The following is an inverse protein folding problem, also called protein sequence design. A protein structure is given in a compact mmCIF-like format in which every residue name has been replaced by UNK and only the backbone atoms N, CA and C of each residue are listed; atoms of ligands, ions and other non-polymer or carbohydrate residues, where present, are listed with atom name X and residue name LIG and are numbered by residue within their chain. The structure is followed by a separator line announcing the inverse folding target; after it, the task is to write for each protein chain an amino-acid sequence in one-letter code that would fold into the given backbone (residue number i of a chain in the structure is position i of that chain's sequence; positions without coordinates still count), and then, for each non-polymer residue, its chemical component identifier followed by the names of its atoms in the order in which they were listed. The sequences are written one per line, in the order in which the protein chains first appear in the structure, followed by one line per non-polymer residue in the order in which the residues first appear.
data_IF_592934141183
#
_entry.id   IF_592934141183
#
_cell.length_a   1.000
_cell.length_b   1.000
_cell.length_c   1.000
_cell.angle_alpha   90.00
_cell.angle_beta   90.00
_cell.angle_gamma   90.00
#
_symmetry.space_group_name_H-M   'P 1'
#
loop_
_entity.id
_entity.type
_entity.pdbx_description
1 polymer ?
#
# COMPACT_ATOMS: atom_id res chain seq x y z
N UNK A 1 4.82 -9.32 -8.65
CA UNK A 1 4.55 -9.54 -7.28
C UNK A 1 4.37 -8.76 -6.14
N UNK A 2 3.19 -9.09 -5.57
CA UNK A 2 3.02 -7.62 -4.34
C UNK A 2 4.07 -6.93 -3.33
N UNK A 3 4.53 -8.24 -3.28
CA UNK A 3 6.01 -8.22 -2.05
C UNK A 3 7.09 -8.37 -2.58
N UNK A 4 7.66 -7.36 -3.29
CA UNK A 4 8.97 -7.56 -4.00
C UNK A 4 10.28 -7.77 -2.96
N UNK A 5 10.29 -6.71 -1.83
CA UNK A 5 11.49 -7.25 -1.26
C UNK A 5 10.41 -7.99 0.73
N UNK A 6 11.04 -8.87 0.73
CA UNK A 6 10.05 -9.38 1.83
C UNK A 6 11.30 -10.93 1.91
N UNK A 7 10.40 -11.83 3.08
CA UNK A 7 10.63 -13.30 3.05
C UNK A 7 11.35 -14.19 2.46
N UNK A 8 10.86 -14.27 0.66
CA UNK A 8 10.88 -14.83 -0.11
C UNK A 8 12.65 -14.96 -0.20
N UNK A 9 13.26 -13.47 0.00
CA UNK A 9 14.47 -13.42 -0.45
C UNK A 9 15.74 -14.02 0.65
N UNK A 10 16.87 -14.79 0.39
CA UNK A 10 17.80 -14.87 1.40
C UNK A 10 18.53 -14.11 2.58
N UNK A 11 18.36 -13.01 1.44
CA UNK A 11 18.93 -11.60 2.05
C UNK A 11 18.11 -10.85 2.91
N UNK A 12 16.86 -10.85 2.33
CA UNK A 12 16.08 -10.29 3.77
C UNK A 12 15.91 -10.87 5.05
N UNK A 13 15.92 -12.18 4.48
CA UNK A 13 15.45 -12.91 5.56
C UNK A 13 17.03 -12.96 7.03
N UNK A 14 18.45 -13.06 6.41
CA UNK A 14 19.01 -13.15 7.22
C UNK A 14 19.43 -11.45 7.65
N UNK A 15 18.64 -10.17 6.89
CA UNK A 15 18.99 -8.83 7.50
C UNK A 15 17.72 -8.62 8.62
N UNK A 16 16.81 -9.00 8.39
CA UNK A 16 15.37 -9.78 9.36
C UNK A 16 15.54 -10.24 10.65
N UNK A 17 16.99 -11.00 10.58
CA UNK A 17 17.73 -12.18 12.01
C UNK A 17 18.02 -10.98 12.54
N UNK A 18 19.22 -9.81 11.80
CA UNK A 18 20.29 -9.02 12.47
C UNK A 18 19.19 -7.76 13.43
N UNK A 19 18.01 -8.01 12.12
CA UNK A 19 17.23 -6.44 12.58
C UNK A 19 15.91 -7.18 12.94
N UNK A 20 15.01 -7.52 14.36
CA UNK A 20 14.14 -7.84 14.58
C UNK A 20 13.18 -7.45 14.63
N UNK A 21 12.97 -6.02 14.66
CA UNK A 21 12.06 -5.11 14.62
C UNK A 21 11.65 -4.50 13.42
N UNK A 22 10.40 -4.63 12.90
CA UNK A 22 10.00 -4.35 11.62
C UNK A 22 9.58 -3.22 11.76
N UNK A 23 9.36 -1.85 12.82
CA UNK A 23 9.63 -1.34 13.07
C UNK A 23 10.98 -0.31 12.81
N UNK A 24 11.72 -1.06 13.24
CA UNK A 24 13.12 -0.39 13.41
C UNK A 24 13.85 -0.42 11.58
N UNK A 25 13.50 -1.79 11.17
CA UNK A 25 13.66 -2.04 9.40
C UNK A 25 12.72 -0.22 8.87
N UNK A 26 11.41 -0.52 9.05
CA UNK A 26 10.55 0.59 7.92
C UNK A 26 10.80 1.94 8.37
N UNK A 27 11.68 1.95 9.90
CA UNK A 27 11.79 3.45 9.99
C UNK A 27 13.37 4.09 9.82
N UNK A 28 13.98 2.86 9.96
CA UNK A 28 15.49 3.43 9.80
C UNK A 28 15.50 3.67 8.19
N UNK A 29 16.41 4.95 7.82
CA UNK A 29 17.09 4.98 6.15
C UNK A 29 17.41 4.36 5.72
N UNK A 30 18.57 4.15 6.20
CA UNK A 30 20.11 2.92 5.60
C UNK A 30 18.79 1.23 5.18
N UNK A 31 18.23 0.97 6.31
CA UNK A 31 17.68 -0.11 6.51
C UNK A 31 16.54 0.12 5.05
N UNK A 32 15.52 1.31 4.86
CA UNK A 32 14.56 1.06 4.10
C UNK A 32 14.99 1.21 2.67
N UNK A 33 16.34 1.79 2.46
CA UNK A 33 16.68 1.92 1.08
C UNK A 33 17.69 0.44 0.88
N UNK A 34 18.28 -0.19 2.19
CA UNK A 34 18.76 -1.58 1.40
C UNK A 34 17.99 -2.74 1.16
N UNK A 35 16.58 -2.70 1.91
CA UNK A 35 15.51 -3.76 2.08
C UNK A 35 15.05 -3.56 0.52
N UNK A 36 14.64 -1.80 0.14
CA UNK A 36 14.20 -2.11 -1.30
C UNK A 36 14.55 -2.24 -2.83
N UNK A 37 15.93 -2.01 -2.81
CA UNK A 37 16.73 -2.05 -3.58
C UNK A 37 17.39 -4.04 -3.83
N UNK A 38 17.32 -4.58 -2.74
CA UNK A 38 17.37 -6.40 -3.01
C UNK A 38 17.23 -6.60 -4.30
N UNK A 39 15.44 -6.21 -4.43
CA UNK A 39 14.66 -6.85 -5.74
C UNK A 39 15.39 -6.03 -7.29
N UNK A 40 15.36 -4.69 -6.98
CA UNK A 40 16.04 -4.67 -7.89
C UNK A 40 17.72 -4.34 -8.20
N UNK A 41 18.30 -5.27 -7.03
CA UNK A 41 19.73 -5.74 -7.51
C UNK A 41 19.70 -6.99 -8.05
N UNK A 42 18.74 -8.02 -8.05
CA UNK A 42 18.71 -9.10 -8.35
C UNK A 42 17.85 -9.28 -9.73
N UNK A 43 17.26 -8.22 -9.88
CA UNK A 43 16.11 -8.57 -11.41
C UNK A 43 15.96 -7.69 -11.94
N UNK A 44 16.45 -6.20 -11.30
CA UNK A 44 16.45 -4.66 -12.53
C UNK A 44 14.64 -4.94 -12.78
N UNK A 45 13.39 -4.96 -12.15
CA UNK A 45 12.53 -4.58 -12.86
C UNK A 45 12.36 -3.23 -12.82
N UNK A 46 11.41 -2.94 -13.93
CA UNK A 46 11.28 -1.42 -14.13
C UNK A 46 10.50 -0.67 -13.10
N UNK A 47 10.18 -1.09 -12.04
CA UNK A 47 9.40 -0.54 -10.37
C UNK A 47 10.17 -0.62 -8.98
N UNK A 48 10.22 -0.28 -8.59
CA UNK A 48 11.07 -0.25 -7.08
C UNK A 48 10.34 0.79 -6.34
N UNK A 49 9.35 -0.21 -5.44
CA UNK A 49 8.24 0.19 -4.22
C UNK A 49 9.35 0.51 -3.09
N UNK A 50 9.11 1.28 -2.41
CA UNK A 50 9.99 1.72 -0.95
C UNK A 50 9.48 0.44 0.05
N UNK A 51 10.34 0.21 0.87
CA UNK A 51 10.12 -0.63 1.95
C UNK A 51 9.41 0.31 3.38
N UNK A 52 8.38 0.32 3.40
CA UNK A 52 7.67 0.88 4.66
C UNK A 52 6.07 -0.30 5.06
N UNK A 53 5.67 0.42 5.95
CA UNK A 53 4.37 0.14 6.70
C UNK A 53 3.37 0.67 6.21
N UNK A 54 1.82 0.53 6.02
CA UNK A 54 0.86 0.86 5.82
C UNK A 54 0.48 2.05 6.97
N UNK A 55 0.84 2.03 7.61
CA UNK A 55 0.58 2.39 9.25
C UNK A 55 1.82 3.25 9.70
N UNK A 56 2.78 3.15 9.26
CA UNK A 56 3.98 3.81 9.69
C UNK A 56 3.31 5.26 10.00
N UNK A 57 2.81 5.73 9.38
CA UNK A 57 2.35 7.39 9.51
C UNK A 57 1.11 7.21 10.96
N UNK A 58 0.76 6.06 11.07
CA UNK A 58 -0.12 6.17 12.18
C UNK A 58 0.48 6.94 13.69
N UNK A 59 1.29 6.68 14.21
CA UNK A 59 1.76 7.41 15.18
C UNK A 59 1.63 9.14 15.37
N UNK A 60 2.03 9.45 13.97
CA UNK A 60 2.76 10.59 13.35
C UNK A 60 1.07 11.87 13.38
N UNK A 61 -0.40 10.91 13.57
CA UNK A 61 -1.29 12.00 13.88
C UNK A 61 -2.02 11.09 15.11
N UNK A 62 -1.40 10.91 15.99
CA UNK A 62 -2.00 10.54 16.75
C UNK A 62 -2.90 8.90 17.34
N UNK A 63 -2.29 8.40 16.75
CA UNK A 63 -2.52 6.86 16.55
C UNK A 63 -1.47 5.68 16.59
N UNK A 64 -1.14 5.56 17.98
CA UNK A 64 0.14 4.44 18.44
C UNK A 64 -0.36 2.99 18.36
N UNK A 65 0.64 2.39 17.13
CA UNK A 65 0.83 1.56 16.87
C UNK A 65 2.13 0.09 17.18
N UNK A 66 2.29 -1.04 17.29
CA UNK A 66 3.37 -1.77 17.40
C UNK A 66 3.21 -3.20 16.52
N UNK A 67 3.98 -3.73 16.33
CA UNK A 67 3.97 -4.74 15.64
C UNK A 67 4.60 -6.08 16.06
N UNK A 68 3.92 -6.80 16.40
CA UNK A 68 4.27 -8.07 17.31
C UNK A 68 4.53 -9.35 15.75
N UNK A 69 5.21 -10.31 16.70
CA UNK A 69 5.66 -11.62 15.63
C UNK A 69 4.97 -12.16 14.97
N UNK A 70 3.92 -12.88 16.14
CA UNK A 70 2.34 -13.30 15.56
C UNK A 70 1.04 -12.47 15.26
N UNK A 71 1.12 -12.17 16.00
CA UNK A 71 -0.18 -11.14 16.05
C UNK A 71 -0.52 -10.03 14.87
N UNK A 72 0.75 -9.68 14.15
CA UNK A 72 1.10 -8.64 13.26
C UNK A 72 0.81 -7.03 14.03
N UNK A 73 0.51 -5.83 13.29
CA UNK A 73 0.22 -5.15 13.91
C UNK A 73 -1.18 -5.01 14.97
N UNK A 74 -0.78 -4.22 16.34
CA UNK A 74 -1.30 -4.17 17.33
C UNK A 74 -1.99 -2.51 17.69
N UNK A 75 -3.01 -1.88 17.79
CA UNK A 75 -3.37 -0.81 17.88
C UNK A 75 -3.61 -0.97 19.62
N UNK A 76 -2.85 -0.09 20.16
CA UNK A 76 -2.82 0.46 21.83
C UNK A 76 -4.29 0.34 22.19
N UNK A 77 -4.58 1.61 21.80
CA UNK A 77 -6.18 2.51 21.83
C UNK A 77 -6.84 2.66 21.18
N UNK A 78 -7.50 0.95 20.31
CA UNK A 78 -8.31 1.52 19.44
C UNK A 78 -9.38 2.49 19.59
N UNK A 79 -9.72 3.31 18.55
CA UNK A 79 -10.84 4.35 18.40
C UNK A 79 -12.46 4.20 17.71
N UNK A 80 -13.07 3.91 19.05
CA UNK A 80 -14.55 3.81 19.16
C UNK A 80 -15.71 4.84 19.52
N UNK A 81 -15.25 5.82 19.90
CA UNK A 81 -16.05 6.80 20.40
C UNK A 81 -15.39 7.97 20.11
N UNK A 82 -16.25 9.20 20.46
CA UNK A 82 -15.80 10.34 20.50
C UNK A 82 -14.50 10.92 20.85
N UNK A 83 -14.31 10.67 22.33
CA UNK A 83 -13.36 10.87 23.03
C UNK A 83 -12.17 10.33 22.81
N UNK A 84 -11.88 9.40 21.40
CA UNK A 84 -10.85 8.58 20.93
C UNK A 84 -10.61 9.49 20.02
N UNK A 85 -11.45 10.03 18.92
CA UNK A 85 -11.29 10.79 18.08
C UNK A 85 -10.44 12.16 18.52
N UNK A 86 -10.42 12.63 19.56
CA UNK A 86 -9.68 14.07 20.43
C UNK A 86 -8.11 13.32 20.06
N UNK A 87 -7.76 12.39 20.59
CA UNK A 87 -6.30 11.92 20.23
C UNK A 87 -5.56 12.32 19.12
N UNK A 88 -6.68 12.32 17.57
CA UNK A 88 -5.67 12.47 16.69
C UNK A 88 -5.83 14.07 16.34
N UNK A 89 -4.78 14.60 15.55
CA UNK A 89 -4.02 15.59 15.31
C UNK A 89 -3.77 15.53 13.91
N UNK A 90 -3.51 16.58 12.89
CA UNK A 90 -3.44 16.96 11.65
C UNK A 90 -1.56 16.72 11.90
N UNK A 91 -1.14 15.58 10.24
CA UNK A 91 -0.07 15.09 10.23
C UNK A 91 1.54 16.12 10.32
N UNK A 92 1.99 15.38 11.69
CA UNK A 92 3.42 15.82 10.93
C UNK A 92 4.55 15.31 10.15
N UNK A 93 4.64 15.86 9.20
CA UNK A 93 5.41 15.52 8.07
C UNK A 93 6.80 15.08 8.36
N UNK A 94 7.95 16.12 9.31
CA UNK A 94 8.84 16.17 9.88
C UNK A 94 9.38 14.69 10.10
N UNK A 95 8.35 14.05 11.20
CA UNK A 95 8.58 12.93 12.21
C UNK A 95 8.37 11.69 10.24
N UNK A 96 8.64 11.84 9.97
CA UNK A 96 8.43 11.24 8.53
C UNK A 96 9.48 11.54 7.68
N UNK A 97 10.32 12.10 7.84
CA UNK A 97 11.54 12.44 7.32
C UNK A 97 12.84 11.73 6.68
N UNK A 98 12.22 10.39 7.21
CA UNK A 98 12.94 8.99 6.45
C UNK A 98 12.87 8.59 5.52
N UNK A 99 11.33 8.27 5.93
CA UNK A 99 10.67 8.04 4.15
C UNK A 99 10.54 8.99 2.78
N UNK A 100 10.93 10.32 3.57
CA UNK A 100 11.77 11.15 2.01
C UNK A 100 13.10 11.19 2.02
N UNK A 101 13.39 10.76 2.83
CA UNK A 101 14.83 10.76 2.77
C UNK A 101 15.34 9.13 1.90
N UNK A 102 14.80 8.06 2.32
CA UNK A 102 14.62 6.63 1.84
C UNK A 102 14.35 7.48 0.47
N UNK A 103 13.41 8.01 0.00
CA UNK A 103 12.72 7.95 -1.34
C UNK A 103 14.11 8.69 -2.58
N UNK A 104 14.14 9.98 -1.73
CA UNK A 104 15.49 10.96 -2.64
C UNK A 104 16.60 10.08 -3.24
N UNK A 105 17.18 8.86 -1.69
CA UNK A 105 18.49 7.93 -2.01
C UNK A 105 17.59 6.64 -3.25
N UNK A 106 16.75 6.25 -3.06
CA UNK A 106 15.98 5.58 -4.24
C UNK A 106 16.25 5.72 -5.14
N UNK A 107 15.27 7.16 -5.45
CA UNK A 107 15.27 7.68 -6.60
C UNK A 107 16.80 7.94 -7.25
N UNK A 108 18.04 8.03 -6.75
CA UNK A 108 19.10 8.88 -7.21
C UNK A 108 19.66 7.36 -7.34
N UNK A 109 19.48 5.69 -6.68
CA UNK A 109 19.68 4.72 -7.21
C UNK A 109 19.79 4.54 -8.24
N UNK A 110 18.19 4.02 -8.74
CA UNK A 110 17.10 3.52 -9.64
C UNK A 110 17.48 4.42 -11.07
N UNK A 111 18.10 5.86 -10.54
CA UNK A 111 18.54 6.61 -11.95
C UNK A 111 16.98 6.69 -12.50
N UNK A 112 17.46 6.46 -14.34
CA UNK A 112 16.70 6.51 -15.06
C UNK A 112 16.23 5.28 -15.61
N UNK A 113 16.71 4.28 -15.14
CA UNK A 113 16.07 2.69 -15.17
C UNK A 113 15.32 1.96 -14.61
N UNK A 114 14.56 2.78 -14.04
CA UNK A 114 13.29 2.32 -13.01
C UNK A 114 12.73 3.21 -12.19
N UNK A 115 11.17 3.19 -12.40
CA UNK A 115 9.94 4.12 -11.52
C UNK A 115 10.33 3.69 -10.04
N UNK A 116 10.60 4.57 -9.21
CA UNK A 116 10.16 4.91 -7.53
C UNK A 116 8.77 4.90 -7.33
N UNK A 117 8.19 3.54 -6.84
CA UNK A 117 6.76 3.72 -6.09
C UNK A 117 6.71 3.99 -4.59
N UNK A 118 6.28 5.12 -4.50
CA UNK A 118 5.95 5.10 -2.76
C UNK A 118 4.49 4.59 -2.87
N UNK A 119 3.55 4.40 -1.57
CA UNK A 119 2.75 4.00 -1.42
C UNK A 119 1.68 4.15 0.13
N UNK A 120 0.74 4.03 0.65
CA UNK A 120 0.14 4.08 1.40
C UNK A 120 -1.04 3.21 1.47
N UNK A 121 -1.79 3.27 2.77
CA UNK A 121 -3.01 2.34 2.72
C UNK A 121 -4.70 3.54 2.95
N UNK A 122 -5.35 2.47 1.97
CA UNK A 122 -6.91 3.61 1.92
C UNK A 122 -7.47 4.08 3.44
N UNK A 123 -8.37 5.28 3.09
CA UNK A 123 -8.61 5.16 4.86
C UNK A 123 -9.39 4.41 5.03
N UNK A 124 -10.96 3.27 4.49
CA UNK A 124 -11.28 2.30 5.23
C UNK A 124 -10.22 1.57 5.88
N UNK A 125 -9.14 1.32 4.92
CA UNK A 125 -8.29 0.34 5.57
C UNK A 125 -7.59 0.46 6.71
N UNK A 126 -7.08 1.56 6.62
CA UNK A 126 -6.49 2.37 7.98
C UNK A 126 -7.31 2.13 8.77
N UNK A 127 -8.79 3.19 8.75
CA UNK A 127 -9.96 2.63 9.96
C UNK A 127 -9.95 1.80 10.55
N UNK A 128 -9.98 0.34 9.75
CA UNK A 128 -10.27 -0.56 10.31
C UNK A 128 -9.00 -1.18 11.09
N UNK A 129 -8.06 -1.07 10.52
CA UNK A 129 -7.42 -1.02 11.78
C UNK A 129 -7.22 -0.61 13.25
N UNK A 130 -7.46 0.99 13.31
CA UNK A 130 -7.47 1.46 14.05
C UNK A 130 -8.78 1.03 15.24
N UNK A 131 -9.86 1.07 14.17
CA UNK A 131 -11.29 0.66 15.04
C UNK A 131 -11.23 -0.97 15.68
N UNK A 132 -10.38 -1.86 15.12
CA UNK A 132 -10.17 -3.44 15.24
C UNK A 132 -9.15 -3.23 16.46
N UNK A 133 -8.39 -2.53 16.41
CA UNK A 133 -7.31 -2.80 17.52
C UNK A 133 -6.21 -3.81 16.86
N UNK A 134 -6.33 -4.24 15.31
CA UNK A 134 -5.34 -4.89 15.23
C UNK A 134 -5.94 -5.77 13.91
N UNK A 135 -5.51 -7.24 13.38
CA UNK A 135 -5.85 -8.02 12.05
C UNK A 135 -6.83 -8.89 12.60
N UNK A 136 -8.04 -9.08 12.42
CA UNK A 136 -9.24 -10.01 12.35
C UNK A 136 -9.60 -10.35 11.11
N UNK A 137 -10.11 -11.68 11.03
CA UNK A 137 -11.18 -12.21 10.22
C UNK A 137 -12.52 -12.01 9.57
N UNK A 138 -12.95 -10.90 10.39
CA UNK A 138 -14.36 -10.63 9.96
C UNK A 138 -15.00 -8.95 9.85
N UNK A 139 -13.70 -8.76 11.19
CA UNK A 139 -13.98 -6.74 10.86
C UNK A 139 -15.08 -6.58 11.61
N UNK A 140 -15.64 -7.30 12.45
CA UNK A 140 -17.43 -7.28 12.94
C UNK A 140 -17.46 -5.62 13.62
N UNK A 141 -16.10 -5.08 14.13
CA UNK A 141 -16.41 -3.97 14.77
C UNK A 141 -16.70 -2.53 14.01
N UNK A 142 -15.76 -2.81 13.05
CA UNK A 142 -16.22 -1.42 12.48
C UNK A 142 -17.27 -1.35 11.32
N UNK A 143 -17.53 -2.77 10.78
CA UNK A 143 -18.87 -2.92 10.27
C UNK A 143 -19.77 -2.42 10.98
N UNK A 144 -19.93 -3.22 12.52
CA UNK A 144 -21.05 -2.69 13.21
C UNK A 144 -21.37 -0.93 13.70
N UNK A 145 -20.52 -0.52 13.28
CA UNK A 145 -20.10 1.28 13.59
C UNK A 145 -20.53 2.03 12.93
N UNK A 146 -20.54 1.23 10.74
CA UNK A 146 -21.44 1.82 9.94
C UNK A 146 -22.97 1.98 10.07
N UNK A 147 -23.77 0.83 10.73
CA UNK A 147 -24.47 1.06 11.06
C UNK A 147 -25.00 2.26 12.91
N UNK A 148 -24.04 1.85 13.80
CA UNK A 148 -24.45 2.32 15.07
C UNK A 148 -24.15 3.47 15.38
N UNK A 149 -22.59 3.70 15.13
CA UNK A 149 -21.85 5.01 14.55
C UNK A 149 -21.42 5.49 13.34
N UNK A 150 -22.44 5.74 12.46
CA UNK A 150 -21.78 6.30 11.06
C UNK A 150 -21.11 7.58 11.60
N UNK A 151 -21.68 8.44 12.14
CA UNK A 151 -21.14 9.95 12.06
C UNK A 151 -19.53 10.16 13.14
N UNK A 152 -19.46 8.76 13.70
CA UNK A 152 -17.88 8.64 14.16
C UNK A 152 -17.14 8.25 13.48
N UNK A 153 -17.38 7.36 12.36
CA UNK A 153 -16.83 6.95 10.97
C UNK A 153 -16.70 7.89 9.89
N UNK A 154 -17.23 8.49 9.62
CA UNK A 154 -17.37 9.83 8.93
C UNK A 154 -16.29 11.05 9.20
N UNK A 155 -15.94 10.95 10.48
CA UNK A 155 -15.02 12.22 11.04
C UNK A 155 -13.99 11.55 11.10
N UNK A 156 -13.85 9.81 11.33
CA UNK A 156 -11.98 9.25 11.41
C UNK A 156 -12.04 9.34 10.16
N UNK A 157 -12.56 8.70 9.01
CA UNK A 157 -12.56 8.48 7.58
C UNK A 157 -11.57 9.68 6.61
N UNK A 158 -12.69 11.01 7.10
CA UNK A 158 -12.53 12.22 6.56
C UNK A 158 -11.13 12.95 7.45
N UNK A 159 -10.45 12.47 8.37
CA UNK A 159 -9.41 12.67 8.73
C UNK A 159 -8.23 11.88 8.46
N UNK A 160 -8.49 10.79 8.12
CA UNK A 160 -7.59 10.13 7.49
C UNK A 160 -7.36 10.50 5.93
N UNK A 161 -8.46 10.38 5.31
CA UNK A 161 -8.18 10.95 4.20
C UNK A 161 -7.42 11.98 3.73
N UNK A 162 -7.45 12.94 4.96
CA UNK A 162 -6.29 14.51 4.74
C UNK A 162 -5.39 14.13 5.00
N UNK A 163 -4.78 13.41 6.40
CA UNK A 163 -3.64 12.87 6.30
C UNK A 163 -2.43 12.14 5.38
N UNK A 164 -3.79 11.54 4.78
CA UNK A 164 -3.48 10.38 3.91
C UNK A 164 -2.80 11.21 2.56
N UNK A 165 -3.65 12.25 1.97
CA UNK A 165 -3.44 13.17 1.38
C UNK A 165 -2.41 13.86 1.49
N UNK A 166 -1.90 14.60 2.38
CA UNK A 166 -0.89 15.46 2.58
C UNK A 166 0.42 14.28 2.51
N UNK A 167 0.79 13.01 3.42
CA UNK A 167 1.61 12.24 3.02
C UNK A 167 2.42 11.67 1.61
N UNK A 168 0.98 11.52 1.00
CA UNK A 168 1.02 11.00 -0.74
C UNK A 168 1.98 12.38 -1.50
N UNK A 169 1.63 13.49 -0.98
CA UNK A 169 1.95 15.01 -2.02
C UNK A 169 3.61 14.86 -0.60
N UNK A 170 3.72 14.60 -0.11
CA UNK A 170 4.96 14.19 0.98
C UNK A 170 6.23 13.21 0.51
N UNK A 171 5.35 12.00 -0.43
CA UNK A 171 6.50 11.38 -0.86
C UNK A 171 6.62 11.70 -2.23
N UNK A 172 5.63 12.08 -2.90
CA UNK A 172 5.76 12.55 -4.32
C UNK A 172 6.70 13.67 -4.60
N UNK A 173 6.74 14.32 -3.65
CA UNK A 173 7.85 15.83 -3.39
C UNK A 173 9.45 15.02 -2.80
N UNK A 174 9.35 14.25 -2.26
CA UNK A 174 10.35 13.47 -2.16
C UNK A 174 11.27 12.05 -2.76
N UNK A 175 10.46 12.08 -3.69
CA UNK A 175 10.99 11.64 -5.28
C UNK A 175 10.37 10.19 -5.59
N UNK A 176 9.04 10.13 -4.89
CA UNK A 176 8.49 9.04 -5.94
C UNK A 176 7.85 9.08 -6.94
N UNK A 177 7.72 8.17 -7.79
CA UNK A 177 7.56 8.29 -9.18
C UNK A 177 5.64 8.43 -9.72
N UNK A 178 5.67 7.39 -8.50
CA UNK A 178 3.72 6.72 -8.64
C UNK A 178 3.83 6.68 -6.99
N UNK A 179 2.40 6.93 -7.02
CA UNK A 179 1.96 6.12 -5.46
C UNK A 179 0.76 5.28 -5.56
N UNK A 180 1.10 3.91 -5.08
CA UNK A 180 -0.07 2.80 -4.76
C UNK A 180 -1.02 3.02 -3.61
N UNK A 181 -2.15 3.26 -4.09
CA UNK A 181 -2.93 3.27 -2.71
C UNK A 181 -3.69 1.38 -2.49
N UNK A 182 -3.25 1.04 -1.46
CA UNK A 182 -3.77 0.12 -0.89
C UNK A 182 -5.00 0.22 -0.57
N UNK A 183 -6.24 -0.57 -1.24
CA UNK A 183 -7.20 -0.54 -0.03
C UNK A 183 -7.56 -2.17 0.37
N UNK A 184 -7.03 -2.62 0.89
CA UNK A 184 -6.70 -4.12 1.60
C UNK A 184 -7.87 -4.67 2.29
N UNK A 185 -8.50 -3.64 2.78
CA UNK A 185 -10.24 -4.48 3.56
C UNK A 185 -10.84 -4.28 3.03
N UNK A 186 -11.21 -3.51 1.61
CA UNK A 186 -11.99 -3.10 0.24
C UNK A 186 -12.69 -3.79 -0.04
N UNK A 187 -12.22 -5.23 -0.19
CA UNK A 187 -12.96 -6.19 -0.63
C UNK A 187 -14.04 -7.05 0.47
N UNK A 188 -13.90 -6.83 1.62
CA UNK A 188 -14.84 -6.86 2.76
C UNK A 188 -15.81 -6.84 2.73
N UNK A 189 -15.96 -5.12 1.94
CA UNK A 189 -17.54 -4.44 2.17
C UNK A 189 -18.29 -5.43 0.71
N UNK A 190 -19.33 -5.15 1.01
CA UNK A 190 -20.52 -4.79 -0.07
C UNK A 190 -20.65 -4.18 -0.58
N UNK A 191 -21.04 -4.32 -2.10
CA UNK A 191 -20.69 -2.76 -3.13
C UNK A 191 -21.25 -1.61 -2.61
N UNK A 192 -22.26 -1.41 -1.84
CA UNK A 192 -23.14 -0.52 -1.70
C UNK A 192 -22.54 0.30 -0.07
N UNK A 193 -21.29 -0.58 0.63
CA UNK A 193 -21.06 -0.42 1.78
C UNK A 193 -19.69 0.47 0.93
N UNK A 194 -19.04 -0.27 0.31
CA UNK A 194 -17.74 0.15 -0.45
C UNK A 194 -17.82 1.30 -1.22
N UNK A 195 -18.98 1.72 -1.62
CA UNK A 195 -19.33 3.06 -2.53
C UNK A 195 -19.38 4.79 -1.66
N UNK A 196 -19.92 3.89 0.22
CA UNK A 196 -20.30 4.35 1.02
C UNK A 196 -18.99 4.76 1.97
N UNK A 197 -18.03 3.92 1.65
CA UNK A 197 -17.59 3.85 3.35
C UNK A 197 -15.83 3.76 2.64
N UNK A 198 -15.49 3.66 1.39
CA UNK A 198 -14.11 3.86 0.94
C UNK A 198 -13.96 4.43 -0.26
N UNK A 199 -14.75 4.63 -1.26
CA UNK A 199 -14.89 4.94 -2.50
C UNK A 199 -14.70 6.80 -2.21
N UNK A 200 -15.54 7.37 -1.84
CA UNK A 200 -15.47 8.66 -1.38
C UNK A 200 -14.39 9.45 -0.95
N UNK A 201 -13.11 8.28 0.22
CA UNK A 201 -12.25 8.67 0.39
C UNK A 201 -11.39 8.89 -0.02
N UNK A 202 -11.30 7.29 -0.49
CA UNK A 202 -10.11 7.47 -1.92
C UNK A 202 -10.09 8.63 -3.14
N UNK A 203 -11.53 8.82 -3.35
CA UNK A 203 -11.51 9.75 -4.60
C UNK A 203 -10.91 11.25 -4.37
N UNK A 204 -11.54 11.71 -2.97
CA UNK A 204 -11.34 12.67 -2.33
C UNK A 204 -9.26 12.56 -2.35
N UNK A 205 -8.65 11.62 -1.80
CA UNK A 205 -7.41 11.51 -1.95
C UNK A 205 -7.00 12.10 -3.48
N UNK A 206 -7.59 11.34 -3.98
CA UNK A 206 -6.95 11.28 -5.72
C UNK A 206 -7.44 12.68 -6.10
N UNK A 207 -8.68 13.24 -6.02
CA UNK A 207 -8.92 14.91 -6.47
C UNK A 207 -7.61 15.96 -6.00
N UNK A 208 -7.63 15.74 -4.61
CA UNK A 208 -6.93 16.65 -3.97
C UNK A 208 -5.10 16.92 -4.21
N UNK A 209 -4.91 15.21 -4.73
CA UNK A 209 -3.46 15.38 -4.80
C UNK A 209 -3.09 15.67 -6.37
N UNK A 210 -3.91 15.54 -7.54
CA UNK A 210 -4.13 15.72 -8.57
C UNK A 210 -4.50 17.35 -8.99
N UNK A 211 -4.69 17.85 -7.82
CA UNK A 211 -4.76 19.10 -8.00
C UNK A 211 -3.35 19.80 -7.63
N UNK A 212 -2.50 19.53 -6.66
CA UNK A 212 -1.24 19.66 -6.40
C UNK A 212 0.15 19.36 -7.32
N UNK A 213 -0.40 17.71 -7.40
CA UNK A 213 0.39 16.61 -8.21
C UNK A 213 0.42 15.71 -9.36
N UNK A 214 -0.53 16.90 -10.51
CA UNK A 214 -1.40 17.03 -11.72
C UNK A 214 -0.97 15.55 -12.10
N UNK A 215 0.83 15.44 -12.15
CA UNK A 215 1.09 14.53 -13.26
C UNK A 215 1.32 13.02 -12.34
N UNK A 216 1.11 13.18 -11.30
CA UNK A 216 1.55 11.64 -10.54
C UNK A 216 0.64 10.54 -10.72
N UNK A 217 0.94 9.77 -11.04
CA UNK A 217 -0.22 8.61 -10.96
C UNK A 217 0.22 8.06 -10.05
N UNK A 218 -1.28 7.64 -9.88
CA UNK A 218 -2.04 7.14 -8.58
C UNK A 218 -2.84 5.75 -9.39
N UNK A 219 -2.20 4.45 -8.36
CA UNK A 219 -2.23 3.23 -9.00
C UNK A 219 -3.66 2.89 -7.63
N UNK A 220 -4.61 2.40 -7.63
CA UNK A 220 -5.60 1.27 -6.69
C UNK A 220 -5.34 0.45 -6.67
N UNK A 221 -4.76 -0.37 -5.88
CA UNK A 221 -4.61 -1.96 -5.52
C UNK A 221 -6.36 -1.77 -4.23
N UNK A 222 -6.80 -2.84 -4.52
CA UNK A 222 -8.05 -3.17 -3.55
C UNK A 222 -8.22 -5.44 -3.63
N UNK A 223 -7.62 -5.49 -2.53
CA UNK A 223 -8.17 -7.19 -2.61
C UNK A 223 -9.08 -7.61 -2.39
N UNK A 224 -9.57 -8.98 -3.43
CA UNK A 224 -11.01 -9.67 -3.57
C UNK A 224 -12.16 -7.96 -4.48
N UNK A 225 -11.32 -7.44 -5.04
CA UNK A 225 -12.33 -6.14 -5.43
C UNK A 225 -12.98 -6.54 -6.97
N UNK A 226 -12.79 -8.23 -7.19
CA UNK A 226 -14.03 -8.20 -8.62
C UNK A 226 -14.83 -8.10 -8.65
N UNK A 227 -15.74 -7.75 -7.60
CA UNK A 227 -17.56 -7.43 -7.36
C UNK A 227 -17.55 -6.16 -7.53
N UNK A 228 -16.36 -5.12 -7.41
CA UNK A 228 -16.05 -3.57 -7.59
C UNK A 228 -15.37 -3.20 -8.98
N UNK A 229 -14.95 -3.74 -9.42
CA UNK A 229 -14.12 -3.18 -10.77
C UNK A 229 -14.53 -1.93 -11.25
N UNK A 230 -15.96 -1.92 -11.82
CA UNK A 230 -16.29 -0.89 -12.49
C UNK A 230 -16.66 0.35 -11.76
N UNK A 231 -17.33 0.28 -10.45
CA UNK A 231 -17.14 1.02 -9.62
C UNK A 231 -15.94 1.94 -8.80
N UNK A 232 -14.75 1.38 -9.40
CA UNK A 232 -13.50 1.96 -8.84
C UNK A 232 -13.22 2.97 -10.05
N UNK A 233 -13.64 3.11 -11.44
CA UNK A 233 -13.20 3.84 -12.49
C UNK A 233 -14.01 5.21 -11.99
N UNK A 234 -14.60 5.88 -11.09
CA UNK A 234 -14.94 6.88 -10.64
C UNK A 234 -14.14 7.77 -9.91
N UNK A 235 -13.35 7.05 -9.68
CA UNK A 235 -12.78 7.06 -8.10
C UNK A 235 -11.28 8.25 -8.85
N UNK A 236 -11.11 8.50 -10.26
CA UNK A 236 -10.07 9.08 -10.73
C UNK A 236 -8.84 8.46 -10.81
N UNK A 237 -8.75 7.33 -10.73
CA UNK A 237 -6.97 6.57 -10.07
C UNK A 237 -6.65 6.51 -11.69
N UNK A 238 -5.19 6.26 -12.24
CA UNK A 238 -4.74 6.64 -13.72
C UNK A 238 -4.89 5.26 -14.06
N UNK A 239 -4.17 3.82 -12.80
CA UNK A 239 -4.41 2.41 -12.72
C UNK A 239 -5.39 1.68 -12.05
N UNK A 240 -5.68 0.61 -11.93
CA UNK A 240 -6.44 -0.65 -11.41
C UNK A 240 -5.84 -1.60 -11.13
N UNK A 241 -5.14 -2.01 -10.20
CA UNK A 241 -4.35 -3.11 -9.53
C UNK A 241 -5.83 -4.35 -9.49
N UNK A 242 -5.13 -5.41 -10.55
CA UNK A 242 -5.88 -6.23 -10.27
C UNK A 242 -5.56 -8.02 -9.54
N UNK A 243 -6.27 -8.48 -8.79
CA UNK A 243 -6.43 -9.75 -7.90
C UNK A 243 -5.67 -10.80 -8.65
N UNK A 244 -5.72 -11.72 -8.31
CA UNK A 244 -6.11 -13.21 -9.40
C UNK A 244 -6.92 -13.41 -9.50
N UNK A 245 -8.30 -13.58 -8.82
CA UNK A 245 -9.56 -13.77 -8.56
C UNK A 245 -10.16 -13.41 -10.16
N UNK A 246 -9.78 -12.05 -10.98
CA UNK A 246 -9.99 -11.50 -11.95
C UNK A 246 -9.59 -12.02 -13.44
N UNK A 247 -9.75 -12.38 -14.14
CA UNK A 247 -9.17 -12.78 -15.25
C UNK A 247 -8.77 -11.53 -16.08
N UNK A 248 -7.71 -11.21 -16.40
CA UNK A 248 -7.15 -10.20 -17.42
C UNK A 248 -8.50 -9.75 -18.20
N UNK A 249 -8.44 -10.50 -19.20
CA UNK A 249 -9.38 -10.06 -20.20
C UNK A 249 -10.66 -9.81 -20.06
N UNK A 250 -11.52 -9.86 -18.91
CA UNK A 250 -12.49 -9.68 -18.02
C UNK A 250 -12.38 -8.07 -17.51
N UNK A 251 -11.47 -8.29 -16.95
CA UNK A 251 -11.15 -6.78 -16.14
C UNK A 251 -10.84 -5.58 -17.33
N UNK A 252 -9.90 -5.84 -18.57
CA UNK A 252 -9.61 -4.94 -19.68
C UNK A 252 -11.20 -4.73 -20.55
N UNK A 253 -12.23 -5.66 -20.41
CA UNK A 253 -13.07 -5.96 -21.16
C UNK A 253 -14.12 -4.21 -20.19
N UNK A 254 -14.01 -4.78 -18.89
CA UNK A 254 -14.85 -3.77 -17.53
C UNK A 254 -14.22 -2.46 -17.82
N UNK A 255 -12.83 -2.42 -17.85
CA UNK A 255 -12.11 -1.10 -17.37
C UNK A 255 -11.30 -0.33 -18.37
N UNK A 256 -11.48 0.68 -18.93
CA UNK A 256 -10.82 2.15 -19.76
C UNK A 256 -9.72 2.39 -18.97
N UNK A 257 -8.91 1.20 -18.52
CA UNK A 257 -7.63 2.14 -17.55
C UNK A 257 -6.67 1.12 -18.07
N UNK A 258 -5.26 1.34 -17.15
CA UNK A 258 -4.07 0.64 -17.18
C UNK A 258 -4.27 -0.11 -16.27
N UNK A 259 -3.71 -1.50 -16.50
CA UNK A 259 -4.32 -2.74 -15.67
C UNK A 259 -2.62 -3.12 -15.37
N UNK A 260 -2.60 -3.36 -13.84
CA UNK A 260 -1.52 -4.23 -13.80
C UNK A 260 -1.86 -5.52 -13.13
N UNK A 261 -1.49 -6.76 -13.04
CA UNK A 261 -1.66 -7.98 -12.28
C UNK A 261 -0.97 -7.82 -11.15
N UNK A 262 -1.29 -8.39 -10.40
CA UNK A 262 -0.28 -8.47 -8.85
C UNK A 262 -0.79 -10.01 -8.94
N UNK A 263 0.51 -10.97 -9.39
CA UNK A 263 0.82 -11.79 -8.62
C UNK A 263 0.97 -12.37 -7.68
N UNK A 264 0.18 -12.33 -6.72
CA UNK A 264 0.85 -13.13 -5.31
C UNK A 264 0.94 -14.28 -5.45
N UNK A 265 1.94 -15.03 -5.13
CA UNK A 265 2.92 -16.10 -5.67
C UNK A 265 1.75 -17.33 -5.63
N UNK A 266 1.19 -17.12 -6.99
CA UNK A 266 1.16 -18.75 -7.51
C UNK A 266 2.30 -19.42 -7.54
N UNK A 267 2.62 -20.52 -7.04
CA UNK A 267 3.61 -21.56 -6.88
C UNK A 267 4.39 -21.23 -8.61
N UNK A 268 5.16 -20.37 -8.71
CA UNK A 268 6.18 -20.56 -10.12
C UNK A 268 6.31 -21.58 -10.47
N UNK A 269 5.73 -22.24 -11.53
CA UNK A 269 6.53 -23.76 -12.09
C UNK A 269 7.49 -23.19 -12.73
N UNK A 270 8.69 -24.02 -12.47
CA UNK A 270 9.81 -23.54 -13.26
C UNK A 270 9.51 -23.65 -14.58
N UNK A 271 10.25 -22.71 -15.14
CA UNK A 271 10.40 -22.46 -16.96
C UNK A 271 11.22 -23.71 -17.15
N UNK A 272 10.59 -24.44 -17.98
CA UNK A 272 11.61 -25.68 -18.31
C UNK A 272 12.71 -24.72 -18.99
N UNK A 273 13.79 -25.07 -19.02
CA UNK A 273 15.01 -24.40 -19.58
C UNK A 273 15.27 -24.67 -20.76
N UNK A 274 14.74 -24.57 -21.62
CA UNK A 274 15.08 -25.24 -23.09
C UNK A 274 16.51 -24.47 -23.39
N UNK A 275 17.54 -25.66 -23.03
CA UNK A 275 18.82 -25.71 -23.54
C UNK A 275 18.51 -25.50 -24.86
N UNK A 276 19.09 -24.63 -25.85
CA UNK A 276 19.38 -24.30 -27.24
C UNK A 276 20.59 -24.93 -27.11
N UNK A 277 20.75 -26.77 -27.43
CA UNK A 277 21.57 -27.04 -27.83
C UNK A 277 22.60 -26.10 -28.99
N UNK A 278 23.77 -25.79 -29.30
CA UNK A 278 24.87 -25.14 -29.93
C UNK A 278 25.33 -26.39 -30.20
N UNK A 279 25.35 -26.72 -31.80
CA UNK A 279 25.46 -28.54 -32.49
C UNK A 279 27.24 -27.29 -32.19
N UNK A 280 28.20 -27.84 -31.59
CA UNK A 280 29.67 -28.42 -31.79
C UNK A 280 29.84 -29.37 -33.00
N UNK A 281 30.83 -28.38 -34.34
CA UNK A 281 31.09 -28.54 -35.45
C UNK A 281 32.10 -30.45 -35.39
N UNK A 282 32.10 -30.93 -36.56
CA UNK A 282 33.41 -31.84 -37.16
C UNK A 282 33.03 -32.35 -38.76
N UNK A 283 33.92 -31.88 -39.28
CA UNK A 283 34.00 -32.43 -40.53
C UNK A 283 33.27 -31.56 -41.48
#
# INVERSE_FOLDING_TARGET
MMRHAGRYMVVYRKLAEKYPSFRERSETTDLIVKISLQPWNAFRPDGVIIFSDILTALPVFGVEFDIEDVRGPVIQSPIRSEEGLKAMHPIDLEKLSFVGDSLKILRKEVGGDASVLGFVGAPWTIATYIVEGGTTRTYTTIKSMCHTAPHLLWTLLSHLAQAITDYVIFQVKSGAHCIQIFDSWGGQLPPDMWERWSKPYIKKIVDLVKKRCPETPIVLYANGNGGHLERMKDTGVDVIGLDWTVDMADGRSDLRFFLVLYAEQLPLKPRESTQAKLPHQLC
#
